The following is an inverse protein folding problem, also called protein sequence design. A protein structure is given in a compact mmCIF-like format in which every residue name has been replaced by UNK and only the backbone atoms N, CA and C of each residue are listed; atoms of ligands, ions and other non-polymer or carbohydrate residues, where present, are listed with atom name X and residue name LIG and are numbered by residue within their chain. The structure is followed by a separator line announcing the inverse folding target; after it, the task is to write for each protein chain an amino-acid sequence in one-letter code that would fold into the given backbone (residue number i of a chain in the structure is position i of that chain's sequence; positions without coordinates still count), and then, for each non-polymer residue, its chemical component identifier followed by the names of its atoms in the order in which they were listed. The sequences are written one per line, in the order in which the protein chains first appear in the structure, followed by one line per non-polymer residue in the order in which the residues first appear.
data_IF_367982169152
#
_entry.id   IF_367982169152
#
_cell.length_a   1.000
_cell.length_b   1.000
_cell.length_c   1.000
_cell.angle_alpha   90.00
_cell.angle_beta   90.00
_cell.angle_gamma   90.00
#
_symmetry.space_group_name_H-M   'P 1'
#
loop_
_entity.id
_entity.type
_entity.pdbx_description
1 polymer ?
#
# COMPACT_ATOMS: atom_id res chain seq x y z
N UNK A 1 17.36 -12.93 10.62
CA UNK A 1 17.43 -12.48 11.72
C UNK A 1 16.90 -10.91 12.50
N UNK A 2 16.68 -10.66 13.22
CA UNK A 2 15.80 -9.58 13.88
C UNK A 2 16.67 -8.71 14.44
N UNK A 3 16.76 -7.25 13.79
CA UNK A 3 17.27 -6.21 14.36
C UNK A 3 16.06 -4.82 15.33
N UNK A 4 16.76 -4.15 15.91
CA UNK A 4 16.25 -3.10 16.54
C UNK A 4 16.71 -1.63 16.05
N UNK A 5 15.79 -0.54 15.94
CA UNK A 5 16.57 0.68 16.00
C UNK A 5 17.23 0.97 17.13
N UNK A 6 18.42 1.54 16.70
CA UNK A 6 19.71 2.20 17.77
C UNK A 6 18.78 3.55 18.21
N UNK A 7 19.30 4.33 16.85
CA UNK A 7 19.09 5.65 16.96
C UNK A 7 18.81 5.59 15.25
N UNK A 8 18.10 7.27 14.76
CA UNK A 8 17.89 7.81 14.18
C UNK A 8 18.23 9.41 14.02
N UNK A 9 18.63 9.74 13.19
CA UNK A 9 18.70 11.52 12.54
C UNK A 9 17.57 12.07 12.34
N UNK A 10 16.71 12.90 12.75
CA UNK A 10 15.55 13.68 12.71
C UNK A 10 15.57 14.36 11.46
N UNK A 11 16.89 14.57 10.66
CA UNK A 11 16.98 15.36 9.05
C UNK A 11 17.81 14.78 9.09
N UNK A 12 17.83 14.85 7.40
CA UNK A 12 19.14 14.77 6.18
C UNK A 12 19.23 16.16 6.16
N UNK A 13 20.95 16.83 5.98
CA UNK A 13 21.38 17.52 5.71
C UNK A 13 21.19 17.85 3.92
N UNK A 14 21.06 16.97 3.49
CA UNK A 14 21.28 16.82 2.30
C UNK A 14 19.87 16.67 0.98
N UNK A 15 19.03 16.42 2.27
CA UNK A 15 17.28 15.64 1.90
C UNK A 15 17.48 14.24 1.03
N UNK A 16 18.73 13.80 1.12
CA UNK A 16 18.40 12.23 0.95
C UNK A 16 18.35 10.77 1.68
N UNK A 17 17.55 11.70 2.40
CA UNK A 17 16.45 10.75 3.66
C UNK A 17 17.01 10.59 4.79
N UNK A 18 16.60 9.45 5.60
CA UNK A 18 17.11 9.99 6.96
C UNK A 18 17.79 8.89 7.62
N UNK A 19 18.82 9.01 7.95
CA UNK A 19 20.20 7.97 8.27
C UNK A 19 19.27 6.86 9.74
N UNK A 20 19.15 5.98 9.59
CA UNK A 20 18.80 4.82 10.37
C UNK A 20 19.62 3.43 11.14
N UNK A 21 20.06 3.99 11.99
CA UNK A 21 21.12 3.04 12.62
C UNK A 21 20.77 2.05 13.40
N UNK A 22 21.12 0.46 13.07
CA UNK A 22 19.77 -0.66 13.82
C UNK A 22 21.13 -1.29 14.15
N UNK A 23 20.52 -2.25 15.58
CA UNK A 23 21.60 -3.49 15.82
C UNK A 23 20.64 -4.68 15.65
N UNK A 24 21.51 -5.72 15.29
CA UNK A 24 20.50 -7.29 15.54
C UNK A 24 21.02 -7.46 16.33
N UNK A 25 19.15 -8.02 17.01
CA UNK A 25 19.20 -8.26 18.12
C UNK A 25 18.84 -9.92 18.10
N UNK A 26 19.58 -10.81 17.75
CA UNK A 26 19.35 -12.02 17.12
C UNK A 26 20.51 -12.79 18.21
N UNK A 27 19.81 -13.94 18.75
CA UNK A 27 21.36 -14.67 19.71
C UNK A 27 21.83 -15.76 18.47
N UNK A 28 21.04 -15.84 17.51
CA UNK A 28 21.63 -16.81 16.29
C UNK A 28 22.38 -16.27 15.73
N UNK A 29 22.80 -14.58 15.49
CA UNK A 29 23.38 -13.94 14.64
C UNK A 29 24.78 -14.36 15.24
N UNK A 30 26.32 -14.56 14.80
CA UNK A 30 27.27 -15.06 14.66
C UNK A 30 27.83 -14.28 13.98
N UNK A 31 28.76 -13.28 14.04
CA UNK A 31 29.74 -12.73 12.91
C UNK A 31 30.91 -13.42 12.66
N UNK A 32 31.27 -14.19 13.42
CA UNK A 32 32.16 -15.50 12.90
C UNK A 32 31.60 -16.26 12.30
N UNK A 33 30.73 -17.05 12.79
CA UNK A 33 29.82 -18.24 12.21
C UNK A 33 29.62 -17.87 10.39
N UNK A 34 29.00 -16.41 10.00
CA UNK A 34 28.67 -15.95 8.95
C UNK A 34 29.62 -15.27 8.10
N UNK A 35 30.73 -15.26 9.00
CA UNK A 35 31.90 -14.31 8.18
C UNK A 35 31.42 -13.34 7.82
N UNK A 36 30.46 -12.38 8.43
CA UNK A 36 30.54 -10.52 8.30
C UNK A 36 31.26 -9.88 8.83
N UNK A 37 31.98 -8.80 7.57
CA UNK A 37 32.74 -8.03 7.74
C UNK A 37 32.09 -6.25 8.07
N UNK A 38 32.61 -5.75 8.48
CA UNK A 38 32.53 -4.06 8.01
C UNK A 38 32.19 -3.92 6.65
N UNK A 39 31.39 -3.02 6.12
CA UNK A 39 31.37 -2.91 4.81
C UNK A 39 29.91 -3.75 3.54
N UNK A 40 29.87 -4.89 4.22
CA UNK A 40 29.10 -6.03 3.80
C UNK A 40 27.34 -5.14 3.65
N UNK A 41 26.91 -5.40 2.50
CA UNK A 41 25.38 -4.76 2.06
C UNK A 41 24.48 -5.60 2.91
N UNK A 42 23.17 -5.42 3.26
CA UNK A 42 22.27 -6.05 3.73
C UNK A 42 20.83 -5.81 3.31
N UNK A 43 19.74 -6.67 3.36
CA UNK A 43 18.95 -6.32 3.25
C UNK A 43 17.85 -5.96 4.17
N UNK A 44 17.33 -5.12 4.61
CA UNK A 44 16.50 -4.60 5.91
C UNK A 44 15.24 -4.62 5.38
N UNK A 45 14.10 -5.56 6.00
CA UNK A 45 12.77 -5.50 6.09
C UNK A 45 12.09 -4.71 7.42
N UNK A 46 11.01 -3.78 6.95
CA UNK A 46 10.55 -3.24 8.13
C UNK A 46 9.45 -3.48 8.07
N UNK A 47 8.60 -4.39 9.42
CA UNK A 47 7.07 -4.31 9.01
C UNK A 47 6.86 -3.17 10.14
N UNK A 48 6.15 -1.87 9.75
CA UNK A 48 5.64 -1.20 10.40
C UNK A 48 4.42 -1.38 10.69
N UNK A 49 4.45 -1.58 12.20
CA UNK A 49 2.57 -1.67 12.62
C UNK A 49 1.93 -0.94 13.04
N UNK A 50 1.05 -0.27 12.01
CA UNK A 50 0.27 0.91 12.29
C UNK A 50 -0.74 0.87 13.35
N UNK A 51 -0.45 0.88 14.85
CA UNK A 51 -1.65 0.78 15.86
C UNK A 51 -2.77 2.03 15.56
N UNK A 52 -2.62 2.85 14.51
CA UNK A 52 -3.53 3.45 14.47
C UNK A 52 -4.08 2.97 13.43
N UNK A 53 -5.18 1.79 13.78
CA UNK A 53 -6.24 1.39 13.10
C UNK A 53 -7.49 2.68 12.12
N UNK A 54 -6.37 2.55 10.72
CA UNK A 54 -7.79 3.35 9.87
C UNK A 54 -8.87 2.73 9.53
N UNK A 55 -10.29 3.14 9.95
CA UNK A 55 -11.25 2.90 9.57
C UNK A 55 -11.40 2.59 7.79
N UNK A 56 -11.45 1.52 7.48
CA UNK A 56 -11.47 1.76 6.06
C UNK A 56 -11.03 0.41 4.91
N UNK A 57 -11.04 0.05 3.59
CA UNK A 57 -10.76 -0.84 2.85
C UNK A 57 -9.67 -0.60 2.31
N UNK A 58 -9.04 -1.31 2.21
CA UNK A 58 -7.80 -1.52 1.15
C UNK A 58 -7.74 -1.99 -0.18
N UNK A 59 -7.55 -0.78 -0.72
CA UNK A 59 -7.98 -1.11 -2.22
C UNK A 59 -6.16 -0.72 -2.82
N UNK A 60 -6.09 -1.28 -4.40
CA UNK A 60 -5.68 -1.35 -5.13
C UNK A 60 -5.21 0.58 -5.67
N UNK A 61 -4.39 0.97 -5.57
CA UNK A 61 -4.08 2.34 -6.01
C UNK A 61 -4.09 2.81 -7.37
N UNK A 62 -4.06 1.44 -8.37
CA UNK A 62 -4.62 1.34 -9.82
C UNK A 62 -6.24 1.49 -10.01
N UNK A 63 -7.03 0.91 -8.72
CA UNK A 63 -8.40 0.94 -8.84
C UNK A 63 -9.12 2.48 -8.32
N UNK A 64 -8.54 3.27 -8.17
CA UNK A 64 -8.88 4.70 -7.47
C UNK A 64 -8.81 5.46 -8.93
N UNK A 65 -9.95 5.91 -9.36
CA UNK A 65 -10.21 7.19 -10.36
C UNK A 65 -9.92 8.54 -9.89
N UNK A 66 -9.65 9.13 -10.17
CA UNK A 66 -9.83 10.91 -9.88
C UNK A 66 -10.54 11.26 -10.47
N UNK A 67 -11.45 12.18 -9.91
CA UNK A 67 -12.16 12.96 -10.88
C UNK A 67 -12.03 14.62 -10.63
N UNK A 68 -11.83 15.33 -12.10
CA UNK A 68 -11.40 16.36 -11.24
C UNK A 68 -12.69 17.40 -11.47
N UNK A 69 -13.52 17.02 -12.09
CA UNK A 69 -14.63 17.58 -12.49
C UNK A 69 -15.74 18.01 -10.96
N UNK A 70 -15.22 16.99 -10.14
CA UNK A 70 -15.83 17.10 -8.87
C UNK A 70 -14.99 16.89 -7.69
N UNK A 71 -13.85 16.72 -8.39
CA UNK A 71 -12.60 16.86 -7.06
C UNK A 71 -12.85 15.81 -5.82
N UNK A 72 -13.00 14.78 -6.34
CA UNK A 72 -13.67 13.30 -5.17
C UNK A 72 -12.86 12.54 -6.43
N UNK A 73 -12.42 11.32 -5.27
CA UNK A 73 -12.37 9.74 -5.60
C UNK A 73 -13.29 8.79 -5.87
N UNK A 74 -13.14 7.79 -6.60
CA UNK A 74 -13.99 7.03 -7.23
C UNK A 74 -13.42 5.91 -7.40
N UNK A 75 -14.15 4.11 -7.25
CA UNK A 75 -13.79 3.02 -7.73
C UNK A 75 -14.83 2.76 -8.44
N UNK A 76 -14.71 1.81 -9.33
CA UNK A 76 -15.40 0.69 -10.04
C UNK A 76 -15.61 -0.29 -9.59
N UNK A 77 -16.84 -0.66 -8.89
CA UNK A 77 -17.47 -1.96 -8.13
C UNK A 77 -18.12 -2.75 -9.20
N UNK A 78 -17.85 -4.23 -9.71
CA UNK A 78 -18.13 -5.21 -10.58
C UNK A 78 -19.18 -5.62 -9.76
N UNK A 79 -20.28 -6.01 -10.52
CA UNK A 79 -21.33 -6.61 -10.00
C UNK A 79 -21.69 -8.07 -10.87
N UNK A 80 -21.29 -9.12 -10.55
CA UNK A 80 -21.30 -10.52 -11.33
C UNK A 80 -22.51 -10.69 -11.64
N UNK A 81 -24.20 -10.14 -11.33
CA UNK A 81 -25.03 -10.72 -11.77
C UNK A 81 -25.77 -10.22 -12.93
N UNK A 82 -25.38 -8.76 -12.98
CA UNK A 82 -25.31 -7.82 -14.01
C UNK A 82 -24.45 -7.91 -15.27
N UNK A 83 -22.79 -7.89 -14.74
CA UNK A 83 -21.77 -7.92 -15.56
C UNK A 83 -21.16 -6.79 -15.80
N UNK A 84 -22.13 -5.30 -15.30
CA UNK A 84 -21.83 -4.30 -15.45
C UNK A 84 -21.22 -3.88 -13.96
N UNK A 85 -20.60 -2.67 -14.80
CA UNK A 85 -19.41 -2.14 -13.36
C UNK A 85 -20.24 -1.05 -12.78
N UNK A 86 -20.45 -0.41 -11.40
CA UNK A 86 -20.93 0.41 -10.54
C UNK A 86 -19.98 1.76 -10.41
N UNK A 87 -20.03 2.97 -10.63
CA UNK A 87 -19.45 4.23 -10.12
C UNK A 87 -19.56 4.15 -8.55
N UNK A 88 -18.93 4.27 -7.17
CA UNK A 88 -18.88 4.42 -6.00
C UNK A 88 -17.77 5.53 -5.34
N UNK A 89 -17.98 6.47 -4.70
CA UNK A 89 -17.91 7.27 -4.24
C UNK A 89 -16.78 6.93 -3.04
N UNK A 90 -15.72 7.22 -2.74
CA UNK A 90 -14.48 6.98 -2.15
C UNK A 90 -14.00 8.04 -1.02
N UNK A 91 -13.20 8.10 -0.40
CA UNK A 91 -12.58 9.08 0.51
C UNK A 91 -11.47 8.55 0.77
N UNK A 92 -10.19 9.08 0.70
CA UNK A 92 -8.69 8.88 1.14
C UNK A 92 -8.96 9.07 2.65
N UNK A 93 -7.76 8.00 3.04
CA UNK A 93 -7.90 7.74 4.40
C UNK A 93 -5.90 7.57 4.79
N UNK A 94 -5.39 7.24 3.61
CA UNK A 94 -3.98 7.52 3.43
C UNK A 94 -3.62 6.07 2.32
N UNK A 95 -2.08 6.31 2.45
CA UNK A 95 -1.60 4.79 1.82
C UNK A 95 -0.93 4.17 2.91
N UNK A 96 -0.77 2.94 2.59
CA UNK A 96 0.08 1.80 3.26
C UNK A 96 1.32 2.11 2.75
N UNK A 97 2.79 2.33 3.36
CA UNK A 97 3.69 2.26 3.49
C UNK A 97 3.98 0.93 2.82
N UNK A 98 4.95 1.30 1.95
CA UNK A 98 6.06 -0.05 1.17
C UNK A 98 4.85 -0.78 0.41
N UNK A 99 3.48 -0.40 0.21
CA UNK A 99 2.41 -0.81 -1.11
C UNK A 99 1.59 0.19 -2.34
N UNK A 100 1.45 -0.47 -2.50
CA UNK A 100 0.34 -0.06 -3.47
C UNK A 100 -0.83 -0.01 -3.50
N UNK A 101 -1.13 0.21 -2.07
CA UNK A 101 -2.37 0.01 -1.72
C UNK A 101 -2.95 1.58 -1.24
N UNK A 102 -4.34 1.78 -0.90
CA UNK A 102 -4.91 2.83 -0.13
C UNK A 102 -5.93 2.48 0.74
N UNK A 103 -6.28 2.88 1.56
CA UNK A 103 -7.44 2.82 2.29
C UNK A 103 -8.26 4.05 2.17
N UNK A 104 -9.42 3.43 2.03
CA UNK A 104 -10.13 4.22 1.54
C UNK A 104 -11.51 3.91 2.23
N UNK A 105 -12.48 4.96 2.51
CA UNK A 105 -13.82 4.65 3.32
C UNK A 105 -14.59 5.28 2.11
N UNK A 106 -16.12 5.22 2.36
CA UNK A 106 -17.65 5.56 1.64
C UNK A 106 -17.73 4.29 0.90
N UNK A 107 -18.84 4.24 -0.11
CA UNK A 107 -19.45 3.71 -0.85
C UNK A 107 -18.97 2.01 -1.47
N UNK A 108 -17.53 1.52 -0.72
CA UNK A 108 -17.41 -0.01 -0.64
C UNK A 108 -17.29 -0.73 0.13
N UNK A 109 -17.99 -2.12 -0.02
CA UNK A 109 -17.59 -2.89 1.43
C UNK A 109 -16.12 -3.98 0.69
N UNK A 110 -16.18 -4.66 2.27
CA UNK A 110 -14.96 -5.74 2.23
C UNK A 110 -15.77 -7.09 1.49
N UNK A 111 -14.81 -7.39 0.22
CA UNK A 111 -15.39 -8.45 -0.52
C UNK A 111 -15.78 -8.14 -1.51
N UNK A 112 -16.23 -6.94 -1.95
CA UNK A 112 -16.73 -6.19 -3.07
C UNK A 112 -15.67 -6.64 -3.82
N UNK A 113 -15.77 -6.74 -5.64
CA UNK A 113 -14.84 -7.09 -6.69
C UNK A 113 -14.69 -5.71 -7.07
N UNK A 114 -13.25 -4.70 -7.48
CA UNK A 114 -13.11 -3.66 -7.37
C UNK A 114 -12.04 -3.56 -8.91
N UNK A 115 -12.52 -2.59 -10.18
CA UNK A 115 -11.40 -3.36 -11.45
C UNK A 115 -10.25 -2.34 -10.88
N UNK A 116 -9.28 -2.99 -11.05
CA UNK A 116 -7.73 -2.17 -11.09
C UNK A 116 -7.34 -1.91 -11.97
N UNK A 117 -7.65 -2.38 -13.16
CA UNK A 117 -6.74 -1.96 -14.51
C UNK A 117 -7.72 -1.32 -15.53
N UNK A 118 -7.22 -0.40 -16.10
CA UNK A 118 -8.37 0.47 -16.98
C UNK A 118 -9.48 1.25 -16.45
N UNK A 119 -9.74 1.07 -15.22
CA UNK A 119 -10.73 2.23 -14.35
C UNK A 119 -11.01 3.17 -14.87
N UNK A 120 -9.97 3.61 -15.51
CA UNK A 120 -10.04 5.47 -16.01
C UNK A 120 -10.97 5.35 -17.03
N UNK A 121 -11.08 4.40 -17.84
CA UNK A 121 -11.55 4.85 -19.54
C UNK A 121 -12.74 3.80 -19.14
N UNK A 122 -13.55 3.91 -17.70
CA UNK A 122 -15.10 3.09 -17.68
C UNK A 122 -16.31 4.22 -17.19
N UNK A 123 -17.29 3.59 -17.51
CA UNK A 123 -18.38 4.98 -17.37
C UNK A 123 -19.30 4.01 -16.45
N UNK A 124 -19.85 5.18 -15.46
CA UNK A 124 -20.81 3.92 -14.99
C UNK A 124 -21.91 3.08 -15.40
N UNK A 125 -22.31 1.84 -15.04
CA UNK A 125 -23.33 0.43 -15.38
C UNK A 125 -22.50 0.22 -16.83
N UNK A 126 -21.43 0.43 -17.49
CA UNK A 126 -20.65 0.00 -18.49
C UNK A 126 -21.27 -1.69 -18.37
N UNK A 127 -20.97 -2.57 -19.56
CA UNK A 127 -21.07 -3.83 -19.11
C UNK A 127 -19.64 -3.99 -19.31
N UNK A 128 -19.06 -4.97 -18.83
CA UNK A 128 -17.41 -5.74 -18.78
C UNK A 128 -17.21 -6.92 -18.48
N UNK A 129 -16.21 -7.76 -19.11
CA UNK A 129 -16.28 -8.79 -19.15
C UNK A 129 -14.54 -9.42 -17.80
N UNK A 130 -14.42 -10.00 -17.13
CA UNK A 130 -13.37 -10.32 -16.35
C UNK A 130 -12.16 -11.13 -16.96
N UNK A 131 -11.01 -10.78 -17.13
CA UNK A 131 -10.34 -11.23 -17.87
C UNK A 131 -9.70 -12.22 -16.65
N UNK A 132 -10.05 -13.38 -17.37
CA UNK A 132 -8.96 -14.90 -16.50
C UNK A 132 -7.71 -14.67 -16.88
N UNK A 133 -6.62 -14.78 -16.44
CA UNK A 133 -5.46 -14.71 -16.97
C UNK A 133 -5.45 -16.32 -17.14
#
# INVERSE_FOLDING_TARGET
FQAKVKEYVEASPDGAGVPVFLYIDDPEFDLKKYQVSVGFSCRVIVNIENEVMREGITVPLSAVVFDNTLNSKKVFVYNPSTQKVEQRKVYDEGTIVGRNDLIVTGDVKAGEQVVSAGASYLVDGQQVKILTE
#
